data_IF_315626571719
#
_entry.id   IF_315626571719
#
_cell.length_a   1.000
_cell.length_b   1.000
_cell.length_c   1.000
_cell.angle_alpha   90.00
_cell.angle_beta   90.00
_cell.angle_gamma   90.00
#
_symmetry.space_group_name_H-M   'P 1'
#
loop_
_entity.id
_entity.type
_entity.pdbx_description
1 polymer ?
#
# COMPACT_ATOMS: atom_id res chain seq x y z
N UNK A 1 9.28 14.22 2.23
CA UNK A 1 8.47 14.69 0.76
C UNK A 1 7.33 14.58 1.76
N UNK A 2 6.77 13.58 2.00
CA UNK A 2 5.12 13.93 2.51
C UNK A 2 5.41 14.49 3.76
N UNK A 3 6.33 14.30 5.00
CA UNK A 3 6.10 15.05 5.62
C UNK A 3 5.94 16.58 5.58
N UNK A 4 6.48 16.98 4.86
CA UNK A 4 6.60 18.49 4.42
C UNK A 4 4.88 19.23 4.03
N UNK A 5 4.03 17.90 3.15
CA UNK A 5 3.26 18.33 3.13
C UNK A 5 2.63 18.16 3.86
N UNK A 6 2.37 16.91 5.37
CA UNK A 6 1.70 16.84 6.37
C UNK A 6 1.84 17.86 7.34
N UNK A 7 3.03 18.44 7.21
CA UNK A 7 3.58 19.33 8.36
C UNK A 7 2.73 21.21 7.92
N UNK A 8 2.89 21.25 6.42
CA UNK A 8 1.78 22.19 5.92
C UNK A 8 0.65 22.11 5.93
N UNK A 9 -0.17 20.76 5.97
CA UNK A 9 -1.27 20.85 6.16
C UNK A 9 -2.01 20.93 7.49
N UNK A 10 -0.99 20.51 8.97
CA UNK A 10 -1.15 20.74 9.75
C UNK A 10 -1.17 22.32 10.21
N UNK A 11 0.10 23.02 9.78
CA UNK A 11 0.13 24.71 9.95
C UNK A 11 -1.16 25.38 9.16
N UNK A 12 -1.79 25.01 8.27
CA UNK A 12 -3.03 25.69 7.29
C UNK A 12 -3.95 25.28 7.67
N UNK A 13 -4.17 24.08 8.69
CA UNK A 13 -5.70 23.30 9.17
C UNK A 13 -6.61 22.76 8.10
N UNK A 14 -5.59 22.50 6.79
CA UNK A 14 -6.00 22.21 5.36
C UNK A 14 -5.83 20.71 4.89
N UNK A 15 -7.00 19.95 5.51
CA UNK A 15 -7.56 18.45 5.43
C UNK A 15 -8.15 17.79 4.10
N UNK A 16 -8.24 18.89 3.32
CA UNK A 16 -8.70 18.26 2.08
C UNK A 16 -8.66 16.83 1.58
N UNK A 17 -9.41 16.18 0.77
CA UNK A 17 -8.59 14.57 0.20
C UNK A 17 -7.12 14.82 -1.04
N UNK A 18 -5.87 13.77 0.05
CA UNK A 18 -5.04 13.96 -0.76
C UNK A 18 -5.06 12.44 -1.77
N UNK A 19 -4.38 12.72 -3.09
CA UNK A 19 -4.51 11.76 -4.05
C UNK A 19 -2.99 11.63 -4.24
N UNK A 20 -1.97 10.62 -4.45
CA UNK A 20 -0.69 10.21 -4.29
C UNK A 20 -0.28 9.51 -4.95
N UNK A 21 -0.19 9.46 -5.96
CA UNK A 21 0.58 8.29 -7.15
C UNK A 21 2.25 7.93 -6.87
N UNK A 22 2.07 6.66 -6.40
CA UNK A 22 3.30 6.25 -6.15
C UNK A 22 4.45 6.60 -5.10
N UNK A 23 3.93 6.74 -3.87
CA UNK A 23 4.28 7.43 -2.97
C UNK A 23 5.75 6.36 -2.52
N UNK A 24 6.20 5.32 -2.93
CA UNK A 24 7.35 4.75 -2.88
C UNK A 24 8.69 4.88 -3.65
N UNK A 25 8.44 5.27 -4.83
CA UNK A 25 9.20 5.64 -6.09
C UNK A 25 10.50 6.12 -5.37
N UNK A 26 11.58 5.74 -5.65
CA UNK A 26 13.07 5.49 -4.96
C UNK A 26 13.28 5.69 -3.58
N UNK A 27 11.96 5.07 -2.99
CA UNK A 27 12.62 4.97 -1.14
C UNK A 27 12.71 3.42 -1.77
N UNK A 28 13.70 3.01 -0.33
CA UNK A 28 14.50 1.70 0.49
C UNK A 28 13.16 1.27 0.88
N UNK A 29 12.97 -0.04 0.77
CA UNK A 29 11.78 -0.81 1.32
C UNK A 29 12.08 -0.96 3.33
N UNK A 30 12.93 -0.79 3.48
CA UNK A 30 13.14 -0.29 4.75
C UNK A 30 12.48 0.92 5.43
N UNK A 31 12.75 2.08 4.57
CA UNK A 31 12.18 3.22 4.88
C UNK A 31 10.45 3.21 4.56
N UNK A 32 9.99 2.60 3.30
CA UNK A 32 8.53 2.66 3.21
C UNK A 32 7.66 1.91 4.10
N UNK A 33 8.11 0.82 5.28
CA UNK A 33 7.86 0.27 5.98
C UNK A 33 8.03 1.01 7.27
N UNK A 34 9.09 1.61 7.95
CA UNK A 34 9.53 2.18 9.32
C UNK A 34 8.98 3.71 8.98
N UNK A 35 9.25 4.32 8.28
CA UNK A 35 8.67 5.81 7.70
C UNK A 35 7.19 5.69 7.09
N UNK A 36 7.36 5.44 5.35
CA UNK A 36 6.32 6.55 4.93
C UNK A 36 4.36 5.49 5.78
N UNK A 37 5.29 4.05 5.87
CA UNK A 37 3.40 3.59 6.44
C UNK A 37 2.88 4.35 7.62
N UNK A 38 3.69 4.63 8.59
CA UNK A 38 3.50 5.14 9.93
C UNK A 38 3.00 6.58 9.49
N UNK A 39 3.13 7.49 8.99
CA UNK A 39 3.34 8.47 8.73
C UNK A 39 1.52 8.80 7.67
N UNK A 40 1.19 7.71 6.96
CA UNK A 40 0.06 7.22 6.08
C UNK A 40 -0.97 6.68 7.69
N UNK A 41 -0.60 5.98 8.77
CA UNK A 41 -1.36 5.68 9.50
C UNK A 41 -2.00 6.84 10.49
N UNK A 42 -1.04 8.02 10.52
CA UNK A 42 -1.20 8.98 11.71
C UNK A 42 -1.71 9.88 10.82
N UNK A 43 -2.20 10.12 9.40
CA UNK A 43 -3.17 11.06 8.98
C UNK A 43 -4.24 10.48 8.34
N UNK A 44 -4.31 9.26 8.10
CA UNK A 44 -5.68 8.46 7.46
C UNK A 44 -6.97 8.61 8.67
N UNK A 45 -6.64 9.15 9.43
CA UNK A 45 -7.86 9.83 11.19
C UNK A 45 -8.35 11.04 10.82
N UNK A 46 -7.56 12.37 9.94
CA UNK A 46 -7.85 13.76 10.01
C UNK A 46 -8.24 13.66 8.44
N UNK A 47 -7.65 13.24 7.61
CA UNK A 47 -7.95 13.29 6.13
C UNK A 47 -8.29 11.66 5.41
N UNK A 48 -9.32 12.33 4.37
CA UNK A 48 -9.23 11.05 3.55
C UNK A 48 -7.61 10.93 2.40
N UNK A 49 -7.24 9.88 2.21
CA UNK A 49 -6.15 9.47 1.24
C UNK A 49 -6.48 8.55 0.37
N UNK A 50 -6.15 8.56 -0.76
CA UNK A 50 -5.73 8.21 -2.01
C UNK A 50 -5.01 7.66 -2.58
N UNK A 51 -4.18 6.01 -2.14
CA UNK A 51 -2.98 5.73 -2.93
C UNK A 51 -2.95 4.86 -3.81
N UNK A 52 -2.55 5.36 -5.31
CA UNK A 52 -1.67 4.33 -6.34
C UNK A 52 -0.41 3.82 -5.94
N UNK A 53 -0.82 2.66 -6.01
CA UNK A 53 0.69 2.15 -5.47
C UNK A 53 1.29 0.61 -5.97
N UNK A 54 1.97 0.19 -6.24
CA UNK A 54 2.63 -1.46 -6.48
C UNK A 54 3.65 -1.90 -5.53
N UNK A 55 3.34 -1.48 -4.26
CA UNK A 55 4.17 -2.18 -3.04
C UNK A 55 2.83 -2.73 -2.16
N UNK A 56 2.78 -3.81 -2.28
CA UNK A 56 2.38 -4.83 -1.18
C UNK A 56 2.36 -4.32 0.68
N UNK A 57 3.65 -3.57 0.78
CA UNK A 57 4.04 -3.67 2.20
C UNK A 57 3.39 -2.26 2.55
N UNK A 58 2.82 -1.23 1.68
CA UNK A 58 1.87 0.29 1.68
C UNK A 58 0.36 -0.60 1.79
N UNK A 59 -0.08 -1.41 1.14
CA UNK A 59 -1.38 -2.00 0.93
C UNK A 59 -1.65 -2.71 2.53
N UNK A 60 -0.83 -3.73 2.74
CA UNK A 60 -1.06 -4.31 4.12
C UNK A 60 -0.59 -3.53 5.27
N UNK A 61 0.07 -2.66 5.31
CA UNK A 61 0.50 -2.35 6.52
C UNK A 61 0.40 -1.18 6.85
N UNK A 62 -0.32 -0.30 5.59
CA UNK A 62 -0.60 1.05 6.35
C UNK A 62 -2.27 0.93 6.74
N UNK A 63 -2.54 0.01 6.96
CA UNK A 63 -3.88 -0.29 7.46
C UNK A 63 -5.05 0.65 6.06
N UNK A 64 -5.02 0.30 4.92
CA UNK A 64 -5.73 0.60 4.04
C UNK A 64 -7.45 -0.01 4.54
N UNK A 65 -8.13 1.11 4.41
CA UNK A 65 -9.89 1.19 4.69
C UNK A 65 -10.30 0.08 3.61
N UNK A 66 -10.20 0.35 2.41
CA UNK A 66 -10.65 0.16 1.42
C UNK A 66 -9.37 0.26 0.18
N UNK A 67 -9.11 -1.28 -0.64
CA UNK A 67 -8.53 -1.56 -1.90
C UNK A 67 -9.11 -1.56 -2.82
N UNK A 68 -8.84 -1.01 -3.71
CA UNK A 68 -9.58 -1.15 -5.25
C UNK A 68 -8.36 -2.15 -6.20
N UNK A 69 -8.75 -3.38 -6.84
CA UNK A 69 -7.53 -4.20 -7.34
C UNK A 69 -8.36 -3.56 -9.09
N UNK A 70 -6.94 -2.85 -9.87
CA UNK A 70 -7.32 -2.43 -11.21
C UNK A 70 -7.09 -3.09 -12.29
N UNK A 71 -7.44 -3.86 -13.44
CA UNK A 71 -7.05 -4.16 -14.58
C UNK A 71 -7.32 -3.40 -15.77
N UNK A 72 -6.62 -3.48 -16.21
CA UNK A 72 -6.29 -3.05 -17.65
C UNK A 72 -6.06 -4.09 -19.06
N UNK A 73 -7.04 -3.81 -20.32
CA UNK A 73 -6.74 -4.23 -21.12
C UNK A 73 -5.80 -3.62 -22.29
N UNK A 74 -4.87 -2.69 -21.91
CA UNK A 74 -4.01 -1.62 -22.43
C UNK A 74 -4.87 -0.30 -22.91
N UNK A 75 -6.24 0.01 -23.24
CA UNK A 75 -6.68 0.75 -23.85
C UNK A 75 -8.06 1.36 -22.43
N UNK A 76 -8.70 0.30 -21.92
CA UNK A 76 -9.18 0.89 -20.83
C UNK A 76 -9.22 0.11 -19.63
N UNK A 77 -9.48 1.06 -18.56
CA UNK A 77 -9.06 0.40 -17.40
C UNK A 77 -10.35 0.30 -16.72
N UNK A 78 -10.71 -0.70 -15.85
CA UNK A 78 -11.72 -1.19 -14.58
C UNK A 78 -11.32 -1.17 -13.48
N UNK A 79 -12.13 -1.63 -12.36
CA UNK A 79 -12.00 -2.35 -10.93
C UNK A 79 -12.38 -3.91 -11.01
N UNK A 80 -11.39 -4.13 -11.13
CA UNK A 80 -11.45 -5.84 -11.06
C UNK A 80 -11.93 -6.50 -9.66
N UNK A 81 -11.56 -6.11 -8.98
CA UNK A 81 -12.25 -6.39 -7.28
C UNK A 81 -12.11 -5.00 -6.20
N UNK A 82 -12.63 -4.91 -5.13
CA UNK A 82 -12.77 -3.80 -4.04
C UNK A 82 -13.03 -4.85 -2.79
N UNK A 83 -12.22 -4.47 -1.87
CA UNK A 83 -12.69 -4.72 -0.30
C UNK A 83 -11.72 -4.51 0.16
N UNK A 84 -11.92 -4.90 1.72
CA UNK A 84 -10.97 -4.51 2.59
C UNK A 84 -9.88 -5.55 2.91
N UNK A 85 -8.44 -5.00 3.31
CA UNK A 85 -7.45 -5.86 3.12
C UNK A 85 -7.90 -7.38 3.93
N UNK A 86 -8.98 -7.35 4.99
CA UNK A 86 -8.69 -8.74 5.72
C UNK A 86 -9.18 -9.73 5.05
N UNK A 87 -9.88 -9.50 3.94
CA UNK A 87 -11.17 -10.13 2.71
C UNK A 87 -9.29 -11.37 2.39
N UNK A 88 -10.14 -12.49 1.86
CA UNK A 88 -9.97 -13.70 1.35
C UNK A 88 -9.21 -13.29 -0.15
N UNK A 89 -10.21 -12.99 -0.55
CA UNK A 89 -10.86 -12.15 -2.14
C UNK A 89 -9.39 -11.40 -2.20
N UNK A 90 -9.01 -10.31 -1.38
CA UNK A 90 -8.41 -9.26 -1.57
C UNK A 90 -6.75 -9.55 -0.99
N UNK A 91 -6.72 -10.46 -0.25
CA UNK A 91 -5.03 -11.22 0.22
C UNK A 91 -4.70 -12.10 -1.01
N UNK A 92 -5.75 -12.68 -1.87
CA UNK A 92 -5.41 -13.03 -3.01
C UNK A 92 -4.36 -12.40 -3.99
N UNK A 93 -5.21 -11.66 -4.60
CA UNK A 93 -5.24 -10.40 -5.91
C UNK A 93 -4.17 -9.78 -5.14
N UNK A 94 -3.69 -9.44 -3.94
CA UNK A 94 -2.35 -8.59 -3.17
C UNK A 94 -0.66 -9.54 -3.54
N UNK A 95 -1.43 -11.21 -3.19
CA UNK A 95 -0.47 -12.25 -3.73
C UNK A 95 -0.15 -12.27 -4.96
N UNK A 96 -1.33 -11.86 -6.27
CA UNK A 96 -0.71 -12.67 -7.07
C UNK A 96 -0.40 -11.54 -8.21
N UNK A 97 -0.88 -10.09 -7.68
CA UNK A 97 -0.16 -8.41 -8.31
C UNK A 97 0.95 -8.21 -7.80
N UNK A 98 1.50 -7.80 -6.54
CA UNK A 98 2.17 -7.42 -5.91
C UNK A 98 3.06 -8.33 -5.24
N UNK A 99 2.80 -9.74 -5.03
CA UNK A 99 4.26 -10.36 -4.88
C UNK A 99 4.33 -11.68 -5.71
N UNK A 100 4.03 -11.31 -7.17
CA UNK A 100 4.74 -12.25 -8.32
C UNK A 100 4.00 -13.65 -8.39
N UNK A 101 3.21 -13.68 -7.67
CA UNK A 101 2.21 -14.96 -7.48
C UNK A 101 2.38 -16.12 -6.06
N UNK A 102 1.32 -16.67 -6.27
CA UNK A 102 1.10 -17.84 -5.09
C UNK A 102 2.88 -18.58 -5.04
N UNK A 103 2.98 -19.24 -5.99
CA UNK A 103 4.50 -19.92 -6.21
C UNK A 103 5.70 -19.07 -5.55
N UNK A 104 5.87 -18.10 -6.22
CA UNK A 104 6.87 -16.98 -6.25
C UNK A 104 6.99 -16.21 -4.49
N UNK A 105 5.65 -16.23 -4.19
CA UNK A 105 5.50 -15.75 -2.85
C UNK A 105 6.36 -17.39 -2.24
N UNK A 106 5.12 -18.99 -1.80
CA UNK A 106 6.07 -19.92 -1.13
C UNK A 106 7.29 -20.36 -1.20
N UNK A 107 7.76 -20.00 -2.64
CA UNK A 107 8.90 -19.84 -2.59
C UNK A 107 9.89 -19.01 -2.00
N UNK A 108 9.49 -17.47 -1.94
CA UNK A 108 10.59 -16.30 -0.59
C UNK A 108 10.13 -17.00 0.56
N UNK A 109 9.17 -17.73 1.10
CA UNK A 109 8.87 -18.24 2.50
C UNK A 109 9.70 -19.17 2.45
N UNK A 110 9.77 -20.43 1.89
CA UNK A 110 10.78 -21.45 2.24
C UNK A 110 11.92 -21.10 2.03
N UNK A 111 12.88 -20.74 1.37
CA UNK A 111 14.41 -19.60 1.72
C UNK A 111 14.39 -18.64 2.69
N UNK A 112 13.33 -18.04 3.23
CA UNK A 112 13.54 -17.14 4.31
C UNK A 112 13.22 -17.78 5.73
N UNK A 113 12.32 -19.07 5.35
CA UNK A 113 12.07 -20.15 6.83
C UNK A 113 13.43 -20.01 8.00
N UNK A 114 14.38 -20.46 7.62
CA UNK A 114 15.38 -20.60 8.38
C UNK A 114 15.88 -19.33 9.35
N UNK A 115 15.08 -17.94 9.27
CA UNK A 115 15.33 -16.66 9.57
C UNK A 115 14.04 -16.41 10.30
N UNK A 116 12.89 -17.04 9.66
CA UNK A 116 11.63 -16.69 10.39
C UNK A 116 10.92 -16.98 11.77
N UNK A 117 11.89 -18.34 11.90
CA UNK A 117 11.64 -19.26 12.71
C UNK A 117 12.09 -19.20 13.81
N UNK A 118 12.84 -18.53 14.21
CA UNK A 118 13.56 -18.22 15.58
C UNK A 118 12.80 -17.06 16.06
#
# INVERSE_FOLDING_TARGET
MLDFILACSDYSEDYRLLIIDQPEDNLDTRYIYLTLVNQLKSVKDKRQIIIATHNATIVTNAISDKVFVMESDGEHGWIELQGYPGEIKIKKAIVNYLEGGIDSFKHKQEIYKSVLSD
#
